data_IF_553119941079
#
_entry.id   IF_553119941079
#
_cell.length_a   1.000
_cell.length_b   1.000
_cell.length_c   1.000
_cell.angle_alpha   90.00
_cell.angle_beta   90.00
_cell.angle_gamma   90.00
#
_symmetry.space_group_name_H-M   'P 1'
#
loop_
_entity.id
_entity.type
_entity.pdbx_description
1 polymer ?
#
# COMPACT_ATOMS: atom_id res chain seq x y z
N UNK A 1 -6.86 55.64 24.77
CA UNK A 1 -5.86 54.35 24.99
C UNK A 1 -6.65 53.59 25.43
N UNK A 2 -7.16 52.43 24.55
CA UNK A 2 -8.61 51.73 25.08
C UNK A 2 -7.47 50.48 25.66
N UNK A 3 -8.03 49.94 27.43
CA UNK A 3 -6.64 48.71 27.86
C UNK A 3 -7.45 47.50 27.13
N UNK A 4 -6.67 46.58 26.96
CA UNK A 4 -6.71 45.31 25.82
C UNK A 4 -7.22 44.81 26.93
N UNK A 5 -7.19 44.50 28.58
CA UNK A 5 -7.33 43.86 30.09
C UNK A 5 -9.15 43.66 30.09
N UNK A 6 -9.75 44.52 29.48
CA UNK A 6 -11.22 44.90 29.87
C UNK A 6 -11.68 43.43 29.09
N UNK A 7 -11.12 43.06 27.92
CA UNK A 7 -11.86 42.06 26.68
C UNK A 7 -11.48 41.05 27.39
N UNK A 8 -10.20 40.73 27.98
CA UNK A 8 -9.77 39.65 28.48
C UNK A 8 -10.80 38.98 29.90
N UNK A 9 -11.16 39.86 30.56
CA UNK A 9 -11.73 39.64 31.67
C UNK A 9 -13.53 39.45 31.18
N UNK A 10 -13.65 39.97 29.93
CA UNK A 10 -15.26 39.52 29.94
C UNK A 10 -15.49 37.89 29.14
N UNK A 11 -14.32 37.73 28.69
CA UNK A 11 -14.09 36.40 28.08
C UNK A 11 -14.18 35.05 29.10
N UNK A 12 -13.24 35.29 30.06
CA UNK A 12 -13.40 34.36 31.16
C UNK A 12 -14.45 34.54 31.87
N UNK A 13 -15.83 36.16 32.50
CA UNK A 13 -16.68 35.83 33.02
C UNK A 13 -17.98 35.11 32.16
N UNK A 14 -17.78 34.85 30.97
CA UNK A 14 -18.66 34.81 29.57
C UNK A 14 -18.35 32.84 29.90
N UNK A 15 -17.45 32.22 29.98
CA UNK A 15 -16.72 30.74 29.86
C UNK A 15 -16.88 30.07 31.69
N UNK A 16 -17.27 31.64 32.27
CA UNK A 16 -17.76 30.67 33.90
C UNK A 16 -19.41 30.53 34.02
N UNK A 17 -19.91 31.81 33.24
CA UNK A 17 -22.02 31.88 32.77
C UNK A 17 -22.15 30.55 32.07
N UNK A 18 -21.34 30.33 30.90
CA UNK A 18 -21.52 29.23 30.48
C UNK A 18 -21.48 28.02 30.89
N UNK A 19 -20.71 27.53 32.15
CA UNK A 19 -20.87 26.24 32.74
C UNK A 19 -22.07 26.02 33.54
N UNK A 20 -22.66 26.90 33.59
CA UNK A 20 -23.89 26.71 34.71
C UNK A 20 -25.27 26.25 34.31
N UNK A 21 -24.91 26.12 32.37
CA UNK A 21 -26.90 26.01 32.16
C UNK A 21 -26.32 24.46 31.24
N UNK A 22 -26.96 23.58 31.42
CA UNK A 22 -27.70 22.21 31.13
C UNK A 22 -26.89 22.09 29.35
N UNK A 23 -27.64 22.85 28.82
CA UNK A 23 -27.16 23.46 27.44
C UNK A 23 -26.01 23.58 26.73
N UNK A 24 -25.23 24.36 27.85
CA UNK A 24 -23.44 24.89 27.80
C UNK A 24 -22.68 23.68 27.76
N UNK A 25 -23.47 22.53 28.88
CA UNK A 25 -22.57 21.73 29.04
C UNK A 25 -22.87 20.47 28.05
N UNK A 26 -23.65 20.34 27.41
CA UNK A 26 -24.27 19.44 26.25
C UNK A 26 -23.64 19.90 24.73
N UNK A 27 -23.25 21.33 24.32
CA UNK A 27 -22.72 21.89 23.70
C UNK A 27 -20.97 21.84 23.82
N UNK A 28 -20.30 22.17 24.90
CA UNK A 28 -19.06 21.33 25.14
C UNK A 28 -18.81 20.01 25.26
N UNK A 29 -19.58 18.93 25.79
CA UNK A 29 -19.68 17.46 25.53
C UNK A 29 -19.62 16.87 23.82
N UNK A 30 -20.46 17.79 23.08
CA UNK A 30 -20.68 17.19 21.57
C UNK A 30 -19.36 17.91 20.77
N UNK A 31 -18.81 19.36 21.13
CA UNK A 31 -17.75 19.39 20.85
C UNK A 31 -16.61 18.47 20.89
N UNK A 32 -16.46 18.20 22.11
CA UNK A 32 -15.57 17.08 22.89
C UNK A 32 -15.69 15.40 21.76
N UNK A 33 -16.55 15.71 21.88
CA UNK A 33 -16.58 14.31 21.52
C UNK A 33 -16.22 13.95 19.63
N UNK A 34 -17.10 14.72 18.44
CA UNK A 34 -16.68 15.01 17.47
C UNK A 34 -15.86 14.48 17.00
N UNK A 35 -14.77 15.51 17.22
CA UNK A 35 -13.25 15.50 17.28
C UNK A 35 -12.38 13.66 17.54
N UNK A 36 -13.06 12.96 18.58
CA UNK A 36 -13.18 12.01 19.19
C UNK A 36 -13.31 10.42 17.94
N UNK A 37 -14.68 10.58 17.93
CA UNK A 37 -15.38 9.64 16.94
C UNK A 37 -14.93 9.73 15.69
N UNK A 38 -14.51 11.07 15.20
CA UNK A 38 -13.74 11.29 13.84
C UNK A 38 -12.69 10.26 13.60
N UNK A 39 -12.06 10.39 15.12
CA UNK A 39 -10.30 9.61 15.29
C UNK A 39 -10.31 8.10 15.39
N UNK A 40 -11.53 8.08 15.63
CA UNK A 40 -11.66 6.41 15.63
C UNK A 40 -12.17 6.38 14.84
N UNK A 41 -13.06 6.60 14.07
CA UNK A 41 -13.40 6.44 12.46
C UNK A 41 -12.33 6.16 11.52
N UNK A 42 -11.15 7.54 11.67
CA UNK A 42 -10.09 7.16 11.11
C UNK A 42 -9.47 6.40 11.56
N UNK A 43 -9.08 5.75 12.27
CA UNK A 43 -7.89 4.84 12.66
C UNK A 43 -8.56 3.61 12.05
N UNK A 44 -10.00 3.72 12.64
CA UNK A 44 -10.60 1.84 11.74
C UNK A 44 -10.28 1.85 10.71
N UNK A 45 -10.87 3.12 9.82
CA UNK A 45 -10.93 3.24 8.23
C UNK A 45 -8.70 2.40 7.95
N UNK A 46 -8.15 2.89 9.14
CA UNK A 46 -6.82 3.15 8.18
C UNK A 46 -6.10 1.77 9.29
N UNK A 47 -6.57 1.53 9.97
CA UNK A 47 -6.06 0.00 10.84
C UNK A 47 -5.28 -0.60 10.10
N UNK A 48 -5.85 -1.40 9.56
CA UNK A 48 -5.24 -2.35 8.50
C UNK A 48 -5.82 -2.22 6.82
N UNK A 49 -5.00 -1.33 6.30
CA UNK A 49 -5.12 -1.18 4.89
C UNK A 49 -4.71 -2.11 4.08
N UNK A 50 -3.53 -2.72 4.76
CA UNK A 50 -3.05 -4.25 3.99
C UNK A 50 -3.65 -5.56 4.58
N UNK A 51 -4.96 -5.70 5.53
CA UNK A 51 -5.59 -6.92 5.87
C UNK A 51 -6.34 -7.30 4.85
N UNK A 52 -6.75 -6.42 3.56
CA UNK A 52 -7.16 -7.55 2.41
C UNK A 52 -6.42 -7.41 1.05
N UNK A 53 -5.39 -7.58 0.71
CA UNK A 53 -4.54 -7.25 -0.04
C UNK A 53 -4.29 -8.79 -0.72
N UNK A 54 -4.39 -9.99 0.36
CA UNK A 54 -4.43 -11.79 -0.08
C UNK A 54 -5.69 -11.75 -0.76
N UNK A 55 -6.78 -10.93 -0.78
CA UNK A 55 -8.01 -11.07 -1.72
C UNK A 55 -7.95 -10.17 -2.78
N UNK A 56 -7.19 -9.29 -3.10
CA UNK A 56 -6.96 -9.05 -4.47
C UNK A 56 -6.44 -9.36 -5.54
N UNK A 57 -7.55 -10.10 -6.77
CA UNK A 57 -6.86 -10.71 -7.77
C UNK A 57 -6.10 -9.40 -8.92
N UNK A 58 -5.01 -10.65 -9.17
CA UNK A 58 -3.81 -10.05 -9.59
C UNK A 58 -3.45 -11.02 -10.85
N UNK A 59 -3.78 -10.76 -12.32
CA UNK A 59 -3.47 -11.25 -13.25
C UNK A 59 -1.87 -11.66 -13.65
N UNK A 60 -1.30 -12.91 -13.71
CA UNK A 60 0.38 -12.66 -13.90
C UNK A 60 0.51 -13.50 -15.12
N UNK A 61 1.57 -12.52 -16.11
CA UNK A 61 1.40 -13.50 -17.57
C UNK A 61 2.61 -13.40 -17.41
N UNK A 62 3.30 -14.96 -17.62
CA UNK A 62 4.53 -15.15 -17.88
C UNK A 62 5.07 -15.25 -19.55
N UNK A 63 5.56 -14.52 -20.39
CA UNK A 63 6.27 -14.64 -21.45
C UNK A 63 7.89 -14.41 -21.71
N UNK A 64 8.45 -15.23 -20.84
CA UNK A 64 9.57 -15.41 -20.56
C UNK A 64 10.16 -16.58 -21.16
N UNK A 65 11.43 -16.39 -22.37
CA UNK A 65 11.42 -17.52 -22.90
C UNK A 65 12.63 -18.04 -22.32
N UNK A 66 12.82 -17.84 -21.22
CA UNK A 66 14.90 -17.89 -20.50
C UNK A 66 16.11 -17.09 -21.75
N UNK A 67 16.96 -17.34 -20.95
CA UNK A 67 18.51 -17.47 -21.76
C UNK A 67 19.04 -18.36 -21.13
N UNK A 68 20.36 -18.58 -22.58
CA UNK A 68 21.48 -19.38 -21.97
C UNK A 68 22.89 -18.23 -21.96
N UNK A 69 23.23 -18.73 -20.79
CA UNK A 69 24.67 -17.80 -20.24
C UNK A 69 25.47 -18.42 -21.54
N UNK A 70 27.05 -17.44 -21.68
CA UNK A 70 28.39 -17.88 -22.05
C UNK A 70 29.01 -19.36 -21.90
N UNK A 71 28.58 -19.41 -20.32
CA UNK A 71 29.26 -21.27 -19.55
C UNK A 71 27.83 -22.02 -19.83
N UNK A 72 27.02 -21.77 -20.71
CA UNK A 72 25.77 -22.98 -21.40
C UNK A 72 25.07 -23.03 -20.59
N UNK A 73 24.94 -22.47 -19.26
CA UNK A 73 23.96 -22.51 -18.11
C UNK A 73 22.35 -22.37 -18.58
N UNK A 74 21.43 -22.62 -18.51
CA UNK A 74 19.94 -21.97 -18.61
C UNK A 74 19.47 -20.95 -17.63
N UNK A 75 19.39 -20.13 -17.67
CA UNK A 75 18.59 -19.01 -16.84
C UNK A 75 16.81 -18.51 -17.24
N UNK A 76 16.46 -19.08 -16.14
CA UNK A 76 14.69 -18.90 -16.26
C UNK A 76 14.43 -17.99 -15.14
N UNK A 77 15.02 -17.11 -15.13
CA UNK A 77 14.13 -15.87 -13.92
C UNK A 77 12.98 -15.67 -13.82
N UNK A 78 12.03 -16.06 -15.04
CA UNK A 78 10.39 -15.53 -15.28
C UNK A 78 10.16 -16.55 -14.27
N UNK A 79 10.12 -18.16 -14.56
CA UNK A 79 9.67 -18.94 -13.88
C UNK A 79 10.10 -19.35 -12.20
N UNK A 80 11.04 -18.56 -11.72
CA UNK A 80 11.46 -18.62 -10.88
C UNK A 80 10.86 -17.62 -10.14
N UNK A 81 10.46 -16.17 -10.74
CA UNK A 81 9.72 -15.60 -10.07
C UNK A 81 8.31 -15.69 -10.24
N UNK A 82 7.84 -16.69 -10.96
CA UNK A 82 6.59 -17.19 -11.03
C UNK A 82 6.34 -18.37 -9.94
N UNK A 83 7.34 -18.93 -9.36
CA UNK A 83 7.51 -19.98 -8.26
C UNK A 83 7.39 -18.64 -7.25
N UNK A 84 7.78 -18.22 -6.84
CA UNK A 84 8.13 -17.18 -5.62
C UNK A 84 6.97 -16.22 -5.28
N UNK A 85 6.23 -15.88 -6.78
CA UNK A 85 4.76 -15.33 -6.37
C UNK A 85 3.68 -16.30 -5.88
N UNK A 86 3.62 -17.42 -6.37
CA UNK A 86 3.26 -18.84 -5.68
C UNK A 86 3.15 -19.01 -4.78
N UNK A 87 4.24 -18.89 -4.24
CA UNK A 87 4.47 -19.28 -2.91
C UNK A 87 4.23 -18.25 -1.65
N UNK A 88 3.95 -16.68 -2.29
CA UNK A 88 3.80 -15.75 -1.69
C UNK A 88 2.23 -15.68 -1.61
N UNK A 89 1.92 -15.86 -0.23
CA UNK A 89 0.06 -14.96 0.54
C UNK A 89 0.19 -14.11 0.25
N UNK A 90 0.84 -12.65 -0.25
CA UNK A 90 0.44 -11.39 -0.26
C UNK A 90 -0.46 -10.96 -1.23
N UNK A 91 -0.76 -11.91 -2.13
CA UNK A 91 -1.81 -10.96 -2.89
C UNK A 91 -2.16 -12.54 -3.30
N UNK A 92 -3.60 -12.32 -4.04
CA UNK A 92 -4.51 -13.37 -4.72
C UNK A 92 -3.93 -13.49 -6.56
N UNK A 93 -2.78 -14.27 -6.79
CA UNK A 93 -2.13 -14.13 -7.69
C UNK A 93 -2.68 -15.40 -8.95
N UNK A 94 -2.91 -14.85 -9.86
CA UNK A 94 -3.86 -15.65 -11.12
C UNK A 94 -2.75 -15.91 -12.02
N UNK A 95 -2.06 -16.93 -12.65
CA UNK A 95 -1.49 -17.00 -13.81
C UNK A 95 -2.07 -17.28 -14.79
N UNK A 96 -2.39 -16.65 -15.91
CA UNK A 96 -3.35 -16.31 -16.87
C UNK A 96 -2.57 -16.42 -18.07
N UNK A 97 -2.81 -16.34 -19.52
CA UNK A 97 -2.43 -15.68 -20.66
C UNK A 97 -2.72 -14.35 -20.88
N UNK A 98 -2.18 -13.41 -21.58
CA UNK A 98 -2.18 -12.45 -21.57
C UNK A 98 -3.64 -11.98 -22.38
N UNK A 99 -4.40 -12.90 -22.88
CA UNK A 99 -5.50 -12.65 -23.63
C UNK A 99 -6.45 -12.45 -22.28
N UNK A 100 -6.63 -13.48 -21.34
CA UNK A 100 -7.39 -13.95 -20.46
C UNK A 100 -6.93 -12.89 -19.22
N UNK A 101 -5.69 -12.39 -19.12
CA UNK A 101 -5.18 -11.08 -18.39
C UNK A 101 -6.16 -9.73 -18.93
N UNK A 102 -6.11 -9.59 -20.00
CA UNK A 102 -6.95 -8.32 -20.39
C UNK A 102 -8.03 -7.93 -20.86
N UNK A 103 -9.12 -9.17 -20.57
CA UNK A 103 -9.77 -9.14 -20.55
C UNK A 103 -10.90 -9.11 -19.32
N UNK A 104 -10.32 -9.79 -18.28
CA UNK A 104 -10.25 -9.51 -16.74
C UNK A 104 -9.68 -8.35 -16.21
N UNK A 105 -9.04 -7.45 -17.00
CA UNK A 105 -8.85 -6.02 -16.84
C UNK A 105 -10.25 -5.08 -17.06
N UNK A 106 -10.39 -5.32 -18.27
CA UNK A 106 -11.41 -4.62 -18.59
C UNK A 106 -13.11 -5.00 -18.15
N UNK A 107 -12.95 -6.68 -17.90
CA UNK A 107 -14.48 -6.64 -16.61
C UNK A 107 -14.04 -6.31 -15.24
N UNK A 108 -13.05 -6.33 -14.84
CA UNK A 108 -13.07 -5.85 -13.79
C UNK A 108 -12.96 -7.03 -12.52
N UNK A 109 -12.27 -8.13 -12.98
CA UNK A 109 -12.42 -9.22 -12.68
C UNK A 109 -10.61 -9.02 -12.21
N UNK A 110 -10.01 -9.05 -12.61
CA UNK A 110 -8.24 -8.43 -11.99
C UNK A 110 -8.17 -6.96 -12.00
N UNK A 111 -7.71 -6.43 -10.82
CA UNK A 111 -7.04 -4.98 -10.56
C UNK A 111 -5.99 -4.75 -10.66
N UNK A 112 -4.62 -6.13 -11.37
CA UNK A 112 -3.68 -5.51 -11.47
C UNK A 112 -3.27 -6.74 -12.44
N UNK A 113 -2.52 -6.33 -13.78
CA UNK A 113 -2.05 -7.13 -14.90
C UNK A 113 -0.30 -6.64 -14.80
N UNK A 114 0.34 -8.15 -14.12
CA UNK A 114 1.92 -8.47 -14.55
C UNK A 114 2.26 -8.77 -15.69
N UNK A 115 3.02 -8.60 -16.38
CA UNK A 115 3.45 -8.76 -17.32
C UNK A 115 5.24 -9.29 -17.36
N UNK A 116 5.32 -10.25 -17.24
CA UNK A 116 7.11 -10.99 -17.67
C UNK A 116 7.44 -10.98 -19.00
N UNK A 117 8.23 -9.86 -19.23
CA UNK A 117 8.72 -9.81 -20.78
C UNK A 117 9.10 -10.88 -20.86
N UNK A 118 9.32 -11.10 -22.68
CA UNK A 118 10.07 -12.34 -23.31
C UNK A 118 11.43 -12.26 -22.66
N UNK A 119 12.54 -11.05 -22.69
CA UNK A 119 13.68 -11.34 -22.57
C UNK A 119 13.84 -10.95 -21.05
N UNK A 120 12.99 -10.97 -20.11
CA UNK A 120 12.96 -10.77 -19.05
C UNK A 120 15.01 -11.58 -18.12
N UNK A 121 14.40 -12.95 -18.46
CA UNK A 121 15.82 -13.75 -17.92
C UNK A 121 17.16 -13.26 -18.77
N UNK A 122 17.15 -12.49 -20.17
CA UNK A 122 18.12 -12.50 -20.75
C UNK A 122 18.47 -10.62 -20.29
N UNK A 123 17.77 -9.68 -19.56
CA UNK A 123 18.22 -8.70 -19.03
C UNK A 123 18.85 -9.17 -17.63
N UNK A 124 18.21 -9.81 -16.81
CA UNK A 124 18.60 -10.59 -15.64
C UNK A 124 20.25 -11.13 -15.71
N UNK A 125 20.74 -12.09 -16.96
CA UNK A 125 21.61 -12.57 -17.48
C UNK A 125 22.39 -11.27 -17.65
N UNK A 126 22.72 -10.44 -18.23
CA UNK A 126 23.35 -9.46 -18.62
C UNK A 126 23.40 -8.26 -17.56
N UNK A 127 22.55 -8.32 -16.32
CA UNK A 127 23.22 -7.04 -15.53
C UNK A 127 24.20 -8.26 -14.48
N UNK A 128 23.56 -9.59 -14.18
CA UNK A 128 24.42 -10.16 -13.47
C UNK A 128 26.24 -10.30 -13.92
N UNK A 129 26.04 -10.78 -15.23
CA UNK A 129 27.61 -10.22 -16.17
C UNK A 129 28.37 -9.02 -16.08
N UNK A 130 27.81 -8.09 -15.67
CA UNK A 130 28.14 -6.72 -15.80
C UNK A 130 27.92 -6.22 -14.31
N UNK A 131 28.12 -6.57 -13.34
CA UNK A 131 27.96 -6.81 -11.80
C UNK A 131 29.68 -7.31 -11.50
N UNK A 132 30.24 -6.24 -10.67
CA UNK A 132 31.89 -6.61 -10.11
C UNK A 132 31.33 -7.48 -9.27
N UNK A 133 31.72 -8.74 -9.32
CA UNK A 133 32.15 -9.41 -7.88
C UNK A 133 32.38 -9.22 -6.79
N UNK A 134 30.93 -9.80 -5.99
CA UNK A 134 31.02 -8.60 -4.66
C UNK A 134 32.19 -9.23 -3.75
N UNK A 135 32.57 -8.50 -3.25
CA UNK A 135 33.57 -9.15 -2.53
C UNK A 135 32.87 -9.71 -1.04
N UNK A 136 33.46 -11.59 -1.42
CA UNK A 136 33.42 -11.88 -0.10
C UNK A 136 33.45 -11.34 0.85
N UNK A 137 32.60 -11.84 2.19
CA UNK A 137 32.93 -10.97 3.19
C UNK A 137 33.74 -12.25 4.15
N UNK A 138 34.98 -12.26 4.26
CA UNK A 138 35.27 -13.04 4.71
C UNK A 138 34.99 -13.21 6.37
N UNK A 139 34.64 -14.32 7.09
CA UNK A 139 34.37 -14.84 8.37
C UNK A 139 35.47 -13.99 9.32
#
# INVERSE_FOLDING_TARGET
MKNPIRGLRFSLLDFQSARAGLGMKLAMTAIAIIPVIYGALYLMAFYDPYGSLDTLPVAVVNEDVGATLQDGSAVRAGDDLVSRLRESNSLKYSFVSEDTAQRGIEDGSYYLKVVIPKDFSKDIASAEENDPPRPSSCS
#
